data_IF_137673023879
#
_entry.id   IF_137673023879
#
_cell.length_a   1.000
_cell.length_b   1.000
_cell.length_c   1.000
_cell.angle_alpha   90.00
_cell.angle_beta   90.00
_cell.angle_gamma   90.00
#
_symmetry.space_group_name_H-M   'P 1'
#
loop_
_entity.id
_entity.type
_entity.pdbx_description
1 polymer ?
#
# COMPACT_ATOMS: atom_id res chain seq x y z
N UNK A 1 -65.54 -30.63 14.41
CA UNK A 1 -64.70 -30.00 13.03
C UNK A 1 -63.93 -29.46 13.70
N UNK A 2 -63.04 -29.03 15.04
CA UNK A 2 -62.33 -28.29 15.29
C UNK A 2 -61.03 -28.61 15.75
N UNK A 3 -60.56 -30.07 14.85
CA UNK A 3 -59.34 -30.73 14.92
C UNK A 3 -58.42 -30.06 14.19
N UNK A 4 -58.84 -29.86 12.57
CA UNK A 4 -58.45 -29.01 11.50
C UNK A 4 -57.54 -27.58 11.68
N UNK A 5 -58.06 -27.25 12.29
CA UNK A 5 -57.54 -25.60 12.67
C UNK A 5 -56.30 -25.63 13.06
N UNK A 6 -55.69 -26.41 14.30
CA UNK A 6 -54.82 -26.34 14.88
C UNK A 6 -53.32 -26.58 13.76
N UNK A 7 -53.69 -27.72 13.39
CA UNK A 7 -52.97 -28.33 12.30
C UNK A 7 -52.18 -27.91 10.82
N UNK A 8 -53.60 -26.76 10.71
CA UNK A 8 -52.98 -25.37 9.35
C UNK A 8 -52.55 -24.80 9.81
N UNK A 9 -52.49 -24.30 10.95
CA UNK A 9 -51.45 -23.08 12.31
C UNK A 9 -50.19 -23.86 12.12
N UNK A 10 -50.17 -24.89 12.66
CA UNK A 10 -48.86 -25.61 12.96
C UNK A 10 -47.89 -25.67 11.84
N UNK A 11 -48.40 -26.21 10.62
CA UNK A 11 -47.64 -25.94 9.64
C UNK A 11 -47.34 -24.31 8.93
N UNK A 12 -47.98 -23.44 9.27
CA UNK A 12 -47.74 -22.20 8.92
C UNK A 12 -46.73 -21.69 9.82
N UNK A 13 -46.83 -21.63 10.88
CA UNK A 13 -45.65 -21.45 12.09
C UNK A 13 -44.35 -22.13 11.47
N UNK A 14 -44.54 -23.52 11.10
CA UNK A 14 -42.88 -24.30 10.59
C UNK A 14 -42.51 -23.87 8.85
N UNK A 15 -43.51 -23.11 8.34
CA UNK A 15 -43.03 -22.38 7.34
C UNK A 15 -42.15 -21.23 7.42
N UNK A 16 -43.30 -20.84 8.11
CA UNK A 16 -42.65 -18.89 8.45
C UNK A 16 -41.09 -19.27 9.05
N UNK A 17 -40.97 -19.96 10.19
CA UNK A 17 -39.82 -20.55 10.56
C UNK A 17 -38.50 -21.07 9.50
N UNK A 18 -38.93 -21.89 8.80
CA UNK A 18 -37.80 -22.36 7.58
C UNK A 18 -37.63 -21.22 6.51
N UNK A 19 -38.70 -20.20 6.76
CA UNK A 19 -38.19 -19.35 5.44
C UNK A 19 -37.33 -17.90 6.23
N UNK A 20 -37.62 -17.90 7.61
CA UNK A 20 -37.04 -17.12 8.09
C UNK A 20 -35.00 -17.67 8.12
N UNK A 21 -35.11 -18.74 8.65
CA UNK A 21 -33.67 -19.60 8.75
C UNK A 21 -32.92 -19.59 7.15
N UNK A 22 -33.76 -19.75 6.09
CA UNK A 22 -33.43 -19.40 4.77
C UNK A 22 -32.91 -17.73 4.38
N UNK A 23 -33.88 -17.05 4.94
CA UNK A 23 -33.05 -15.90 4.66
C UNK A 23 -31.49 -15.48 5.59
N UNK A 24 -31.83 -15.92 6.95
CA UNK A 24 -30.91 -15.81 7.76
C UNK A 24 -29.71 -16.58 7.15
N UNK A 25 -29.62 -17.45 6.04
CA UNK A 25 -28.68 -18.48 5.68
C UNK A 25 -28.17 -17.63 4.63
N UNK A 26 -28.80 -17.19 3.67
CA UNK A 26 -28.53 -16.43 2.49
C UNK A 26 -27.61 -15.29 2.99
N UNK A 27 -28.18 -14.44 3.83
CA UNK A 27 -27.59 -13.05 4.58
C UNK A 27 -25.77 -13.67 4.90
N UNK A 28 -25.54 -14.87 5.60
CA UNK A 28 -24.59 -15.15 6.05
C UNK A 28 -23.69 -15.81 4.82
N UNK A 29 -23.90 -16.25 3.67
CA UNK A 29 -23.67 -16.60 2.88
C UNK A 29 -22.68 -15.48 2.02
N UNK A 30 -24.04 -14.41 1.92
CA UNK A 30 -23.35 -13.24 0.83
C UNK A 30 -22.46 -12.32 1.70
N UNK A 31 -22.90 -12.17 3.34
CA UNK A 31 -21.19 -11.65 3.89
C UNK A 31 -20.51 -12.25 3.58
N UNK A 32 -20.09 -13.51 3.70
CA UNK A 32 -18.93 -14.62 3.69
C UNK A 32 -17.91 -14.07 2.26
N UNK A 33 -18.94 -14.22 1.47
CA UNK A 33 -18.50 -14.26 0.18
C UNK A 33 -17.68 -12.80 -0.14
N UNK A 34 -18.39 -11.73 0.24
CA UNK A 34 -17.75 -10.49 0.54
C UNK A 34 -16.70 -10.30 1.20
N UNK A 35 -16.27 -10.77 2.35
CA UNK A 35 -15.23 -11.17 3.37
C UNK A 35 -14.47 -11.44 2.36
N UNK A 36 -14.19 -12.76 1.83
CA UNK A 36 -13.41 -13.40 0.85
C UNK A 36 -13.09 -12.45 -0.18
N UNK A 37 -13.89 -11.98 -1.31
CA UNK A 37 -13.63 -11.16 -2.37
C UNK A 37 -13.09 -9.96 -1.95
N UNK A 38 -13.37 -9.01 -0.15
CA UNK A 38 -12.35 -8.28 0.07
C UNK A 38 -10.67 -8.67 0.28
N UNK A 39 -10.30 -9.89 1.16
CA UNK A 39 -9.80 -10.55 1.30
C UNK A 39 -8.14 -11.04 -0.06
N UNK A 40 -9.25 -11.73 -1.13
CA UNK A 40 -8.51 -11.91 -2.21
C UNK A 40 -7.63 -10.23 -2.66
N UNK A 41 -8.67 -9.30 -2.60
CA UNK A 41 -8.13 -8.19 -3.23
C UNK A 41 -7.14 -7.69 -2.16
N UNK A 42 -6.69 -8.34 -1.07
CA UNK A 42 -5.23 -7.67 -0.27
C UNK A 42 -6.72 -6.38 0.36
N UNK A 43 -7.62 -6.18 0.63
CA UNK A 43 -8.50 -5.35 1.80
C UNK A 43 -8.50 -5.89 2.97
N UNK A 44 -9.24 -4.97 3.36
CA UNK A 44 -9.20 -5.63 5.39
C UNK A 44 -10.75 -5.06 5.93
N UNK A 45 -11.62 -5.95 6.02
CA UNK A 45 -12.48 -6.26 6.04
C UNK A 45 -13.22 -5.22 7.33
N UNK A 46 -13.91 -4.05 7.39
CA UNK A 46 -14.29 -3.35 8.56
C UNK A 46 -15.84 -4.28 8.67
N UNK A 47 -15.58 -4.44 9.64
CA UNK A 47 -17.12 -5.26 10.32
C UNK A 47 -17.95 -4.52 10.69
N UNK A 48 -17.96 -3.60 11.19
CA UNK A 48 -18.70 -2.30 11.92
C UNK A 48 -20.06 -1.89 10.92
N UNK A 49 -18.43 -1.26 9.60
CA UNK A 49 -19.26 -0.63 8.60
C UNK A 49 -19.79 -1.90 7.16
N UNK A 50 -19.29 -2.70 7.71
CA UNK A 50 -20.00 -4.01 6.51
C UNK A 50 -19.27 -3.93 5.25
N UNK A 51 -18.01 -2.95 4.91
CA UNK A 51 -17.49 -2.67 3.73
C UNK A 51 -16.10 -3.30 3.79
N UNK A 52 -15.81 -3.55 2.58
CA UNK A 52 -14.13 -3.54 2.12
C UNK A 52 -12.98 -2.19 2.27
N UNK A 53 -12.09 -2.33 3.34
CA UNK A 53 -11.36 -0.81 3.39
C UNK A 53 -10.31 -1.83 1.83
N UNK A 54 -10.42 -1.24 0.76
CA UNK A 54 -9.42 -1.57 -0.26
C UNK A 54 -8.29 -0.90 -0.06
N UNK A 55 -7.42 -1.52 0.56
CA UNK A 55 -5.98 -0.44 0.23
C UNK A 55 -5.38 -0.55 -0.93
N UNK A 56 -5.88 -1.61 -1.99
CA UNK A 56 -5.30 -1.73 -3.35
C UNK A 56 -5.63 -0.22 -4.01
N UNK A 57 -6.95 0.11 -4.04
CA UNK A 57 -7.03 1.33 -4.76
C UNK A 57 -6.45 2.29 -4.46
N UNK A 58 -6.60 2.71 -2.98
CA UNK A 58 -5.47 3.79 -2.70
C UNK A 58 -3.80 3.37 -3.44
N UNK A 59 -3.77 2.36 -3.28
CA UNK A 59 -2.07 2.01 -3.60
C UNK A 59 -2.05 2.24 -4.98
N UNK A 60 -2.73 1.54 -5.72
CA UNK A 60 -2.87 2.06 -7.11
C UNK A 60 -3.15 3.62 -7.63
N UNK A 61 -3.52 4.30 -6.87
CA UNK A 61 -3.48 5.93 -7.14
C UNK A 61 -2.39 6.33 -6.49
N UNK A 62 -1.66 5.97 -5.45
CA UNK A 62 -0.90 6.60 -4.85
C UNK A 62 0.80 6.85 -5.60
N UNK A 63 1.21 5.19 -6.40
CA UNK A 63 1.49 5.28 -7.47
C UNK A 63 1.93 6.01 -8.47
N UNK A 64 0.70 6.98 -8.82
CA UNK A 64 0.79 7.82 -9.55
C UNK A 64 1.29 9.06 -9.30
N UNK A 65 1.41 9.25 -7.72
CA UNK A 65 2.23 10.47 -6.93
C UNK A 65 4.08 10.69 -7.30
N UNK A 66 4.44 9.10 -6.93
CA UNK A 66 5.89 9.06 -7.12
C UNK A 66 6.03 8.19 -7.93
N UNK A 67 8.08 8.06 -7.86
CA UNK A 67 9.03 7.17 -8.80
C UNK A 67 8.64 6.31 -8.42
N UNK A 68 8.28 4.59 -8.57
CA UNK A 68 7.83 3.53 -8.22
C UNK A 68 8.76 2.23 -8.89
N UNK A 69 9.00 1.21 -8.29
CA UNK A 69 9.53 0.26 -9.09
C UNK A 69 8.54 -0.89 -9.45
N UNK A 70 8.63 -1.21 -10.63
CA UNK A 70 8.05 -2.11 -11.22
C UNK A 70 8.72 -2.78 -12.11
N UNK A 71 8.73 -4.55 -12.62
CA UNK A 71 9.34 -5.67 -12.55
C UNK A 71 9.23 -6.14 -14.31
N UNK A 72 10.28 -5.78 -14.81
CA UNK A 72 10.24 -6.39 -16.59
C UNK A 72 10.80 -7.68 -16.68
N UNK A 73 9.93 -8.55 -17.08
CA UNK A 73 10.03 -10.15 -17.09
C UNK A 73 10.39 -10.62 -18.43
N UNK A 74 10.98 -9.30 -19.49
CA UNK A 74 11.53 -9.99 -20.42
C UNK A 74 13.32 -9.70 -19.74
N UNK A 75 13.40 -8.63 -19.58
CA UNK A 75 15.05 -8.23 -19.36
C UNK A 75 15.57 -8.99 -17.87
N UNK A 76 14.59 -9.26 -16.54
CA UNK A 76 14.11 -10.20 -15.48
C UNK A 76 15.17 -9.15 -14.98
N UNK A 77 14.41 -8.16 -14.86
CA UNK A 77 15.20 -6.17 -13.34
C UNK A 77 14.13 -5.86 -13.63
N UNK A 78 14.35 -5.08 -12.15
CA UNK A 78 13.31 -3.89 -12.05
C UNK A 78 13.69 -2.86 -12.27
N UNK A 79 12.73 -1.87 -12.32
CA UNK A 79 13.34 -0.46 -13.06
C UNK A 79 12.21 0.39 -12.53
N UNK A 80 12.75 1.84 -12.50
CA UNK A 80 11.95 2.77 -12.16
C UNK A 80 11.12 3.74 -13.09
N UNK A 81 9.41 3.76 -12.79
CA UNK A 81 8.57 4.41 -13.77
C UNK A 81 8.27 5.81 -12.84
N UNK A 82 8.21 6.94 -13.43
CA UNK A 82 7.75 8.03 -13.12
C UNK A 82 5.93 8.47 -12.90
N UNK A 83 5.19 8.58 -11.72
CA UNK A 83 4.06 8.21 -11.40
C UNK A 83 3.82 9.85 -12.31
N UNK A 84 2.68 9.56 -13.08
CA UNK A 84 1.94 10.34 -14.34
C UNK A 84 1.41 11.38 -13.61
N UNK A 85 0.99 11.92 -12.09
CA UNK A 85 0.31 12.76 -11.35
C UNK A 85 1.49 13.63 -10.50
N UNK A 86 2.79 13.46 -10.44
CA UNK A 86 3.69 13.76 -9.86
C UNK A 86 4.24 15.16 -10.27
N UNK A 87 3.40 15.74 -11.79
CA UNK A 87 3.67 17.06 -12.06
C UNK A 87 2.11 17.98 -11.69
N UNK A 88 1.35 17.18 -10.82
CA UNK A 88 -0.02 17.38 -10.51
C UNK A 88 0.34 18.43 -8.57
N UNK A 89 1.67 17.81 -8.08
CA UNK A 89 1.76 18.36 -6.77
C UNK A 89 2.86 18.90 -6.77
N UNK A 90 3.06 19.70 -5.58
CA UNK A 90 4.00 20.33 -4.66
C UNK A 90 4.93 19.67 -4.92
N UNK A 91 5.89 20.49 -5.26
CA UNK A 91 7.48 19.69 -5.24
C UNK A 91 8.24 19.71 -3.71
N UNK A 92 7.32 20.44 -2.56
CA UNK A 92 8.18 20.66 -1.26
C UNK A 92 8.34 19.64 -0.85
N UNK A 93 9.83 19.74 -0.05
CA UNK A 93 10.02 18.17 0.59
C UNK A 93 9.40 17.49 1.37
N UNK A 94 8.46 18.44 1.82
CA UNK A 94 7.54 18.25 3.32
C UNK A 94 6.36 17.07 2.71
N UNK A 95 5.83 17.19 1.01
CA UNK A 95 4.61 16.91 0.69
C UNK A 95 5.28 16.03 -0.06
N UNK A 96 6.42 15.88 -0.48
CA UNK A 96 6.76 14.52 -1.52
C UNK A 96 7.12 13.38 -0.40
N UNK A 97 7.80 14.00 1.14
CA UNK A 97 8.12 12.59 1.92
C UNK A 97 6.21 12.32 2.54
N UNK A 98 5.42 13.01 2.76
CA UNK A 98 3.85 12.41 3.15
C UNK A 98 3.62 11.41 1.90
N UNK A 99 3.82 12.01 0.53
CA UNK A 99 3.16 10.95 -0.67
C UNK A 99 4.09 9.55 -0.44
N UNK A 100 5.47 9.75 -0.38
CA UNK A 100 6.39 8.54 0.15
C UNK A 100 5.71 8.06 1.14
N UNK A 101 5.58 8.36 2.64
CA UNK A 101 5.35 7.86 3.38
C UNK A 101 3.77 7.27 3.28
N UNK A 102 2.70 7.47 2.39
CA UNK A 102 1.40 6.61 2.05
C UNK A 102 1.90 4.83 1.36
N UNK A 103 3.03 5.28 0.68
CA UNK A 103 3.51 3.84 0.62
C UNK A 103 3.24 2.54 1.62
N UNK A 104 2.55 1.26 1.05
CA UNK A 104 2.20 0.32 1.96
C UNK A 104 3.55 -0.60 2.44
N UNK A 105 4.23 0.70 3.09
CA UNK A 105 5.57 0.26 3.45
C UNK A 105 5.60 0.39 5.39
N UNK A 106 6.43 -0.39 5.84
CA UNK A 106 6.62 -0.47 6.91
C UNK A 106 7.93 0.84 8.17
N UNK A 107 8.29 0.94 6.89
CA UNK A 107 9.55 2.05 6.75
C UNK A 107 8.57 3.70 6.42
N UNK A 108 8.65 4.42 7.45
CA UNK A 108 8.78 5.40 6.88
C UNK A 108 10.04 6.41 6.97
N UNK A 109 10.06 7.28 6.65
CA UNK A 109 10.79 8.83 6.28
C UNK A 109 10.31 10.04 7.45
N UNK A 110 11.00 10.71 7.99
CA UNK A 110 10.86 11.91 8.60
C UNK A 110 12.15 13.01 8.00
N UNK A 111 11.72 13.94 7.52
CA UNK A 111 12.66 14.99 7.55
C UNK A 111 13.27 15.74 8.55
N UNK A 112 14.51 15.47 8.38
CA UNK A 112 15.50 16.30 9.38
C UNK A 112 15.71 17.41 8.74
N UNK A 113 16.94 17.61 8.18
CA UNK A 113 16.85 19.07 7.57
C UNK A 113 17.20 19.43 6.17
N UNK A 114 17.08 20.29 5.51
CA UNK A 114 17.88 20.71 3.91
C UNK A 114 18.92 21.50 4.32
N UNK A 115 20.05 21.24 3.87
CA UNK A 115 21.50 22.37 3.79
C UNK A 115 22.04 22.18 1.92
N UNK A 116 21.65 23.46 1.50
CA UNK A 116 22.29 23.65 -0.21
C UNK A 116 21.26 22.35 -0.85
N UNK A 117 21.92 21.90 -1.67
CA UNK A 117 21.02 20.90 -2.87
C UNK A 117 21.07 19.33 -1.75
N UNK A 118 21.44 19.22 -0.60
CA UNK A 118 21.45 18.28 0.37
C UNK A 118 20.10 18.08 1.12
N UNK A 119 19.19 16.78 1.11
CA UNK A 119 18.16 16.91 1.74
C UNK A 119 18.36 15.67 2.57
N UNK A 120 18.82 15.81 3.77
CA UNK A 120 18.33 15.02 5.12
C UNK A 120 17.64 14.31 5.64
N UNK A 121 17.36 12.83 5.22
CA UNK A 121 15.98 11.93 5.64
C UNK A 121 16.26 10.96 6.74
N UNK A 122 15.74 10.61 8.04
CA UNK A 122 15.65 9.02 8.86
C UNK A 122 14.45 8.21 8.52
N UNK A 123 14.91 7.13 8.42
CA UNK A 123 14.09 6.33 8.09
C UNK A 123 13.84 6.01 9.54
N UNK A 124 12.27 5.64 9.83
CA UNK A 124 11.61 5.19 11.10
C UNK A 124 11.57 3.45 10.52
N UNK A 125 11.54 2.60 11.61
CA UNK A 125 11.71 1.17 11.39
C UNK A 125 12.58 0.57 10.24
N UNK A 126 13.72 1.08 10.65
CA UNK A 126 14.47 1.11 9.39
C UNK A 126 15.55 -0.67 9.53
N UNK A 127 15.09 -1.18 10.32
CA UNK A 127 15.62 -2.62 10.61
C UNK A 127 14.64 -3.25 9.49
N UNK A 128 13.50 -3.00 9.53
CA UNK A 128 12.47 -3.53 8.06
C UNK A 128 13.57 -3.72 6.76
N UNK A 129 13.93 -2.35 6.78
CA UNK A 129 14.17 -2.07 5.78
C UNK A 129 16.19 -2.74 5.22
N UNK A 130 16.86 -2.66 6.45
CA UNK A 130 18.02 -2.82 6.58
C UNK A 130 18.20 -4.62 6.64
N UNK A 131 17.22 -5.43 6.42
CA UNK A 131 17.60 -6.61 7.07
C UNK A 131 16.44 -7.48 6.82
N UNK A 132 15.06 -7.08 6.55
CA UNK A 132 14.12 -7.92 6.51
C UNK A 132 13.65 -7.85 4.61
N UNK A 133 13.77 -6.30 4.37
CA UNK A 133 13.30 -6.35 2.84
C UNK A 133 13.79 -7.49 1.69
N UNK A 134 15.07 -7.69 1.86
CA UNK A 134 16.02 -8.25 1.10
C UNK A 134 16.66 -6.99 -0.04
N UNK A 135 17.77 -7.70 -0.34
CA UNK A 135 18.46 -6.64 -1.07
C UNK A 135 17.83 -5.85 -2.70
N UNK A 136 17.02 -6.64 -3.15
CA UNK A 136 16.18 -5.87 -4.27
C UNK A 136 15.18 -4.86 -3.54
N UNK A 137 15.01 -5.42 -2.68
CA UNK A 137 13.24 -4.73 -2.50
C UNK A 137 13.92 -3.03 -1.66
N UNK A 138 15.37 -3.22 -0.99
CA UNK A 138 15.41 -2.06 -0.29
C UNK A 138 16.09 -0.97 -1.38
N UNK A 139 17.02 -1.87 -2.48
CA UNK A 139 17.39 -0.84 -3.81
C UNK A 139 16.33 -0.22 -4.32
N UNK A 140 15.45 -0.99 -4.58
CA UNK A 140 13.56 -0.41 -4.87
C UNK A 140 13.43 0.81 -3.83
N UNK A 141 13.16 0.53 -2.71
CA UNK A 141 12.88 1.68 -1.68
C UNK A 141 13.54 3.18 -1.92
N UNK A 142 14.27 3.00 -1.80
CA UNK A 142 15.80 3.84 -1.68
C UNK A 142 16.19 4.59 -3.55
N UNK A 143 16.18 3.69 -4.22
CA UNK A 143 15.59 4.26 -5.65
C UNK A 143 14.58 5.62 -5.71
N UNK A 144 13.05 4.72 -5.86
CA UNK A 144 11.78 5.21 -5.29
C UNK A 144 11.62 6.43 -4.62
N UNK A 145 12.52 6.79 -3.49
CA UNK A 145 13.04 7.72 -2.35
C UNK A 145 13.64 9.10 -3.23
N UNK A 146 14.98 8.29 -3.76
CA UNK A 146 15.64 9.50 -4.48
C UNK A 146 15.23 9.97 -5.33
N UNK A 147 14.39 9.40 -6.52
CA UNK A 147 14.08 9.76 -7.07
C UNK A 147 12.57 11.01 -7.59
N UNK A 148 11.99 10.64 -6.08
CA UNK A 148 10.82 11.20 -5.81
C UNK A 148 11.47 12.37 -5.50
N UNK A 149 12.48 12.64 -4.09
CA UNK A 149 12.14 14.18 -3.56
C UNK A 149 13.27 14.05 -4.33
N UNK A 150 14.00 14.30 -5.73
CA UNK A 150 14.87 15.11 -6.72
C UNK A 150 14.04 15.64 -7.39
N UNK A 151 12.90 15.16 -7.25
CA UNK A 151 12.13 16.39 -8.45
C UNK A 151 11.20 17.80 -7.73
N UNK A 152 12.23 17.61 -6.52
CA UNK A 152 12.50 19.39 -6.22
C UNK A 152 14.09 19.45 -6.62
N UNK A 153 13.66 20.88 -8.06
CA UNK A 153 14.93 21.40 -8.53
C UNK A 153 16.26 21.73 -7.89
N UNK A 154 15.87 22.27 -6.11
CA UNK A 154 16.59 22.45 -5.42
C UNK A 154 17.68 21.00 -4.67
N UNK A 155 16.97 20.04 -4.84
CA UNK A 155 17.60 18.95 -4.43
C UNK A 155 18.61 18.32 -5.42
N UNK A 156 19.66 17.64 -5.09
CA UNK A 156 20.21 17.21 -6.37
C UNK A 156 20.74 15.80 -5.00
N UNK A 157 20.79 15.83 -3.86
CA UNK A 157 21.48 14.90 -2.99
C UNK A 157 20.63 14.70 -1.77
N UNK A 158 20.50 12.95 -1.52
CA UNK A 158 19.65 12.45 -0.19
C UNK A 158 20.40 11.68 0.53
N UNK A 159 20.71 12.30 2.17
CA UNK A 159 21.11 12.04 2.79
C UNK A 159 20.14 10.86 3.58
N UNK A 160 20.84 9.47 3.48
CA UNK A 160 19.90 8.63 4.79
C UNK A 160 20.49 8.54 6.30
N UNK A 161 19.65 8.81 6.79
CA UNK A 161 20.29 8.43 8.15
C UNK A 161 19.31 6.97 8.73
N UNK A 162 20.06 6.20 9.41
CA UNK A 162 19.68 4.81 9.51
C UNK A 162 20.60 3.65 10.18
N UNK A 163 20.45 2.55 10.18
CA UNK A 163 21.25 2.18 10.76
C UNK A 163 22.43 1.37 9.41
N UNK A 164 23.27 0.44 9.72
CA UNK A 164 23.62 -0.22 9.21
C UNK A 164 22.95 -2.01 8.94
N UNK A 165 22.55 -2.42 7.59
CA UNK A 165 22.46 -3.84 7.69
C UNK A 165 22.70 -4.22 6.65
N UNK A 166 22.35 -5.56 6.34
CA UNK A 166 22.86 -6.74 5.02
C UNK A 166 21.96 -6.13 3.59
N UNK A 167 21.17 -5.46 3.76
CA UNK A 167 20.62 -5.10 2.65
C UNK A 167 20.87 -3.45 2.03
N UNK A 168 20.82 -2.70 3.23
CA UNK A 168 20.92 -1.14 3.19
C UNK A 168 21.85 -0.33 4.31
N UNK A 169 22.33 0.90 4.23
CA UNK A 169 23.16 1.09 4.85
C UNK A 169 22.93 2.89 4.98
N UNK A 170 23.17 3.62 5.87
CA UNK A 170 23.21 4.88 6.13
C UNK A 170 23.89 5.56 4.47
N UNK A 171 23.48 6.40 4.44
CA UNK A 171 24.86 7.07 3.27
C UNK A 171 24.31 8.71 2.46
N UNK A 172 24.96 8.68 1.74
CA UNK A 172 24.76 10.17 0.43
C UNK A 172 24.43 9.57 -0.54
N UNK A 173 22.79 9.57 -1.27
CA UNK A 173 22.76 9.23 -2.55
C UNK A 173 22.62 10.21 -3.91
N UNK A 174 22.26 9.72 -4.91
CA UNK A 174 22.32 10.59 -5.66
C UNK A 174 21.13 9.74 -6.88
N UNK A 175 20.63 10.31 -7.98
CA UNK A 175 19.74 9.80 -8.98
C UNK A 175 20.70 8.42 -9.92
N UNK A 176 22.34 9.37 -9.65
CA UNK A 176 23.42 8.48 -10.32
C UNK A 176 24.22 7.21 -9.85
N UNK A 177 23.48 6.94 -8.36
CA UNK A 177 23.59 5.66 -7.92
C UNK A 177 22.54 4.38 -8.60
N UNK A 178 21.38 4.79 -9.19
CA UNK A 178 20.38 4.31 -9.52
C UNK A 178 19.78 4.01 -10.84
N UNK A 179 20.91 5.00 -11.58
CA UNK A 179 20.57 4.81 -13.21
C UNK A 179 20.52 3.78 -13.69
N UNK A 180 20.80 2.88 -13.46
CA UNK A 180 20.60 1.57 -14.20
C UNK A 180 19.54 1.11 -13.99
N UNK A 181 18.30 1.49 -12.41
CA UNK A 181 16.93 1.71 -12.75
C UNK A 181 15.95 2.26 -13.93
N UNK A 182 16.50 2.73 -15.00
CA UNK A 182 15.82 3.51 -15.76
C UNK A 182 15.84 3.21 -16.84
N UNK A 183 14.94 2.89 -17.42
CA UNK A 183 14.57 1.84 -18.84
C UNK A 183 14.95 3.33 -20.21
N UNK A 184 16.21 2.69 -20.61
CA UNK A 184 15.92 3.82 -21.36
C UNK A 184 15.32 3.72 -23.09
#
# INVERSE_FOLDING_TARGET
MKKNNNYRIRIGLLIVGITLLLIFGIKRIIQFAQIDSCLDKGGKWNYDLKKCDCYLIDTIRIKDYYWNSDFDTISNREYLKRGKMLDSISKSPNELIEILNMRPSKCKIDYVEKKGDTLKIRILDDEYLTEQMGTSGADCYIAETIYTLTENDLIDFVRFEMDYGSHAGPGLYSRKDYKWMIKE
#
